data_IF_052224168582
#
_entry.id   IF_052224168582
#
_cell.length_a   1.000
_cell.length_b   1.000
_cell.length_c   1.000
_cell.angle_alpha   90.00
_cell.angle_beta   90.00
_cell.angle_gamma   90.00
#
_symmetry.space_group_name_H-M   'P 1'
#
loop_
_entity.id
_entity.type
_entity.pdbx_description
1 polymer ?
#
# COMPACT_ATOMS: atom_id res chain seq x y z
N UNK A 1 -14.92 8.93 -7.03
CA UNK A 1 -13.85 9.15 -7.43
C UNK A 1 -12.94 7.65 -8.23
N UNK A 2 -12.59 7.80 -9.22
CA UNK A 2 -11.73 6.74 -10.12
C UNK A 2 -10.26 7.08 -9.62
N UNK A 3 -8.99 6.20 -8.82
CA UNK A 3 -7.94 7.10 -8.90
C UNK A 3 -6.93 6.52 -10.00
N UNK A 4 -6.49 7.49 -10.98
CA UNK A 4 -5.65 7.13 -11.76
C UNK A 4 -4.55 6.83 -11.63
N UNK A 5 -3.84 5.52 -11.94
CA UNK A 5 -3.13 4.85 -11.46
C UNK A 5 -1.84 5.39 -11.98
N UNK A 6 -2.17 5.64 -13.52
CA UNK A 6 -1.14 6.33 -15.15
C UNK A 6 -0.69 8.00 -13.91
N UNK A 7 -0.92 7.94 -13.17
CA UNK A 7 -0.38 9.58 -12.16
C UNK A 7 0.52 8.95 -11.48
N UNK A 8 0.55 8.02 -10.81
CA UNK A 8 1.32 7.50 -9.48
C UNK A 8 3.30 6.93 -10.15
N UNK A 9 3.78 7.94 -9.11
CA UNK A 9 5.20 7.90 -9.63
C UNK A 9 5.87 7.00 -8.61
N UNK A 10 5.59 6.67 -7.55
CA UNK A 10 5.73 4.87 -7.20
C UNK A 10 4.28 4.41 -6.73
N UNK A 11 4.10 3.07 -6.18
CA UNK A 11 3.45 2.18 -5.83
C UNK A 11 3.97 1.12 -4.49
N UNK A 12 3.21 1.26 -3.71
CA UNK A 12 3.94 0.67 -2.55
C UNK A 12 3.00 -0.45 -2.07
N UNK A 13 2.85 -2.25 -2.05
CA UNK A 13 1.94 -2.61 -1.30
C UNK A 13 2.47 -2.74 0.15
N UNK A 14 1.72 -2.85 1.37
CA UNK A 14 2.07 -3.44 2.53
C UNK A 14 0.90 -4.19 3.54
N UNK A 15 1.06 -4.98 4.22
CA UNK A 15 -0.10 -5.97 5.05
C UNK A 15 -0.73 -5.77 6.63
N UNK A 16 -0.25 -4.00 6.86
CA UNK A 16 -0.67 -3.90 7.92
C UNK A 16 -1.38 -2.95 8.17
N UNK A 17 -2.64 -2.64 8.79
CA UNK A 17 -3.00 -1.31 8.71
C UNK A 17 -2.03 0.11 9.72
N UNK A 18 -1.08 -0.47 10.65
CA UNK A 18 0.19 0.10 10.96
C UNK A 18 1.21 0.63 9.85
N UNK A 19 1.34 0.41 9.22
CA UNK A 19 2.05 0.75 7.83
C UNK A 19 1.84 1.57 7.06
N UNK A 20 0.35 0.93 6.47
CA UNK A 20 -0.78 1.88 5.78
C UNK A 20 -0.71 3.65 6.09
N UNK A 21 -0.61 3.64 8.05
CA UNK A 21 -0.93 4.98 8.36
C UNK A 21 0.09 5.58 8.52
N UNK A 22 1.36 5.42 8.90
CA UNK A 22 2.39 5.86 7.87
C UNK A 22 2.89 5.91 7.04
N UNK A 23 2.58 5.51 5.90
CA UNK A 23 2.51 5.88 3.99
C UNK A 23 1.80 6.98 3.97
N UNK A 24 0.29 7.33 4.75
CA UNK A 24 -0.83 8.03 4.92
C UNK A 24 -0.10 9.09 5.31
N UNK A 25 0.35 9.27 6.66
CA UNK A 25 0.94 10.62 7.18
C UNK A 25 1.91 10.82 6.36
N UNK A 26 2.56 10.39 5.64
CA UNK A 26 3.90 10.61 4.89
C UNK A 26 3.54 11.52 3.76
N UNK A 27 2.53 11.12 3.41
CA UNK A 27 1.34 11.71 1.70
C UNK A 27 1.00 10.92 0.88
N UNK A 28 1.42 9.37 0.90
CA UNK A 28 0.68 8.46 0.03
C UNK A 28 -0.59 8.49 0.22
N UNK A 29 -1.54 8.21 -1.05
CA UNK A 29 -2.53 7.70 -0.88
C UNK A 29 -3.33 6.30 -1.34
N UNK A 30 -4.06 5.88 -0.68
CA UNK A 30 -4.26 4.53 -0.81
C UNK A 30 -5.33 4.35 -1.22
N UNK A 31 -5.57 3.82 -2.87
CA UNK A 31 -6.26 3.52 -4.01
C UNK A 31 -6.25 2.07 -4.01
N UNK A 32 -5.94 1.22 -3.53
CA UNK A 32 -6.80 -0.19 -3.50
C UNK A 32 -6.38 -1.01 -2.37
N UNK A 33 -6.76 -2.01 -1.90
CA UNK A 33 -7.02 -2.83 -0.72
C UNK A 33 -7.62 -4.29 -1.62
N UNK A 34 -6.51 -5.45 -1.09
CA UNK A 34 -7.55 -6.47 -1.64
C UNK A 34 -7.66 -7.82 -0.63
N UNK A 35 -8.49 -8.34 -0.49
CA UNK A 35 -8.01 -9.77 0.66
C UNK A 35 -7.19 -10.72 -0.27
N UNK A 36 -6.18 -11.73 0.28
CA UNK A 36 -5.91 -12.45 -0.11
C UNK A 36 -5.74 -13.50 0.90
N UNK A 37 -5.70 -14.87 0.63
CA UNK A 37 -5.64 -15.76 1.57
C UNK A 37 -3.83 -16.20 1.40
N UNK A 38 -3.13 -16.60 2.29
CA UNK A 38 -1.82 -17.29 2.63
C UNK A 38 -2.08 -18.35 1.95
N UNK A 39 -1.34 -18.34 0.96
CA UNK A 39 -1.23 -20.16 0.18
C UNK A 39 -0.13 -20.79 0.96
N UNK A 40 -0.12 -20.96 2.16
CA UNK A 40 0.42 -22.18 3.49
C UNK A 40 -0.74 -23.12 2.98
N UNK A 41 -0.23 -24.70 2.72
CA UNK A 41 -1.14 -25.81 2.35
C UNK A 41 -1.47 -25.83 4.09
N UNK A 42 -1.17 -25.66 5.34
CA UNK A 42 -1.09 -25.66 6.72
C UNK A 42 -1.95 -24.72 7.31
N UNK A 43 -1.83 -23.28 7.05
CA UNK A 43 -3.02 -22.26 7.70
C UNK A 43 -2.84 -21.04 6.68
N UNK A 44 -4.30 -21.10 6.20
CA UNK A 44 -4.88 -19.92 5.41
C UNK A 44 -5.08 -19.35 5.68
N UNK A 45 -4.95 -18.37 6.29
CA UNK A 45 -5.15 -17.05 7.16
C UNK A 45 -5.33 -15.80 6.17
N UNK A 46 -7.09 -15.14 6.74
CA UNK A 46 -6.88 -14.13 5.65
C UNK A 46 -6.05 -12.81 5.63
N UNK A 47 -4.98 -12.64 4.87
CA UNK A 47 -4.43 -11.23 4.98
C UNK A 47 -4.94 -9.98 4.07
N UNK A 48 -4.68 -8.61 4.87
CA UNK A 48 -5.57 -7.72 3.77
C UNK A 48 -3.90 -7.24 3.13
N UNK A 49 -4.17 -6.94 2.03
CA UNK A 49 -3.22 -6.24 1.04
C UNK A 49 -3.88 -4.35 0.85
N UNK A 50 -2.58 -3.95 1.24
CA UNK A 50 -2.97 -2.44 0.78
C UNK A 50 -1.82 -2.18 -0.06
N UNK A 51 -2.90 -1.43 -1.44
CA UNK A 51 -1.79 -0.87 -2.26
C UNK A 51 -1.52 0.95 -2.51
N UNK A 52 -0.35 1.17 -2.17
CA UNK A 52 -0.61 3.01 -1.75
C UNK A 52 0.28 3.64 -3.59
N UNK A 53 -0.30 4.73 -3.46
CA UNK A 53 0.23 5.25 -4.57
C UNK A 53 0.89 7.03 -4.67
N UNK A 54 2.20 6.84 -4.45
CA UNK A 54 2.65 8.31 -4.63
C UNK A 54 2.28 9.19 -5.45
N UNK A 55 1.29 10.37 -5.69
CA UNK A 55 1.23 11.14 -7.03
C UNK A 55 1.99 12.42 -6.77
N UNK A 56 2.58 12.63 -5.38
CA UNK A 56 3.17 14.41 -5.49
C UNK A 56 4.10 14.27 -6.62
N UNK A 57 4.92 15.63 -6.71
CA UNK A 57 5.78 15.95 -7.86
C UNK A 57 7.34 15.30 -7.13
N UNK A 58 7.28 15.38 -6.01
CA UNK A 58 8.65 15.32 -5.19
C UNK A 58 9.16 14.02 -4.79
N UNK A 59 10.16 13.59 -4.06
CA UNK A 59 10.45 12.18 -4.30
C UNK A 59 9.52 11.40 -3.10
N UNK A 60 9.30 9.83 -3.25
CA UNK A 60 8.55 9.53 -2.51
C UNK A 60 9.30 8.88 -1.59
N UNK A 61 8.51 9.56 -0.33
CA UNK A 61 9.00 9.13 1.25
C UNK A 61 8.69 8.15 1.74
N UNK A 62 9.37 7.01 1.85
CA UNK A 62 9.32 5.28 2.48
C UNK A 62 9.56 5.54 3.99
N UNK A 63 9.20 5.65 4.79
CA UNK A 63 8.90 5.26 5.95
C UNK A 63 9.42 3.95 6.73
N UNK A 64 9.51 3.04 5.73
CA UNK A 64 9.85 1.66 6.07
C UNK A 64 11.37 1.21 5.44
N UNK A 65 12.16 2.14 4.93
CA UNK A 65 13.14 1.88 4.37
C UNK A 65 14.19 1.55 5.69
N UNK A 66 14.45 1.31 6.65
CA UNK A 66 16.16 0.81 6.90
C UNK A 66 16.87 -0.34 6.60
#
# INVERSE_FOLDING_TARGET
>A
MEFDISKAKAIVEVRSAEEVNRYLKAGWTLFSNASMTTDSREYSSPIIKYALAWTADNNPVHPNSY
#
